data_IF_271726870193
#
_entry.id   IF_271726870193
#
_cell.length_a   1.000
_cell.length_b   1.000
_cell.length_c   1.000
_cell.angle_alpha   90.00
_cell.angle_beta   90.00
_cell.angle_gamma   90.00
#
_symmetry.space_group_name_H-M   'P 1'
#
loop_
_entity.id
_entity.type
_entity.pdbx_description
1 polymer ?
#
# COMPACT_ATOMS: atom_id res chain seq x y z
N UNK A 1 -3.64 12.92 -6.08
CA UNK A 1 -3.26 13.51 -4.38
C UNK A 1 -4.68 14.32 -3.86
N UNK A 2 -4.81 15.05 -5.04
CA UNK A 2 -5.81 16.26 -4.81
C UNK A 2 -7.31 15.78 -4.28
N UNK A 3 -7.59 14.49 -4.79
CA UNK A 3 -8.87 13.71 -4.29
C UNK A 3 -8.88 13.48 -2.83
N UNK A 4 -7.69 13.05 -2.20
CA UNK A 4 -7.57 12.12 -0.83
C UNK A 4 -7.71 13.29 -0.14
N UNK A 5 -7.27 14.72 -0.21
CA UNK A 5 -7.10 15.82 0.41
C UNK A 5 -8.44 16.00 0.76
N UNK A 6 -9.12 16.27 -0.62
CA UNK A 6 -10.48 16.14 -0.16
C UNK A 6 -11.66 15.95 0.87
N UNK A 7 -10.81 14.37 0.32
CA UNK A 7 -11.70 13.53 1.75
C UNK A 7 -10.95 13.90 2.55
N UNK A 8 -10.09 13.94 3.40
CA UNK A 8 -9.82 14.42 4.75
C UNK A 8 -10.61 15.87 5.31
N UNK A 9 -10.63 17.08 3.82
CA UNK A 9 -11.26 18.10 4.35
C UNK A 9 -13.10 17.55 4.33
N UNK A 10 -13.49 16.41 4.15
CA UNK A 10 -14.82 16.13 4.14
C UNK A 10 -14.88 15.33 5.63
N UNK A 11 -14.19 14.39 5.89
CA UNK A 11 -14.21 13.89 7.30
C UNK A 11 -13.83 15.06 8.09
N UNK A 12 -13.07 15.89 8.23
CA UNK A 12 -12.94 17.11 9.44
C UNK A 12 -14.32 18.05 9.60
N UNK A 13 -14.79 18.25 8.53
CA UNK A 13 -16.53 18.73 8.31
C UNK A 13 -17.37 17.66 9.46
N UNK A 14 -16.87 16.57 8.97
CA UNK A 14 -18.03 15.32 9.84
C UNK A 14 -17.30 15.04 11.29
N UNK A 15 -16.20 15.53 11.50
CA UNK A 15 -16.11 15.19 12.47
C UNK A 15 -15.40 13.38 13.11
N UNK A 16 -14.99 12.76 11.67
CA UNK A 16 -14.48 11.62 11.33
C UNK A 16 -12.84 11.68 11.77
N UNK A 17 -12.10 10.74 12.29
CA UNK A 17 -10.86 11.02 13.00
C UNK A 17 -9.95 10.14 12.34
N UNK A 18 -10.26 9.20 11.52
CA UNK A 18 -9.49 7.99 10.96
C UNK A 18 -9.75 7.70 9.77
N UNK A 19 -8.64 7.94 8.94
CA UNK A 19 -8.50 7.90 7.30
C UNK A 19 -8.08 6.13 7.33
N UNK A 20 -8.84 5.30 7.49
CA UNK A 20 -8.37 3.71 7.16
C UNK A 20 -7.83 3.55 5.48
N UNK A 21 -6.91 3.55 5.22
CA UNK A 21 -6.38 3.79 3.60
C UNK A 21 -5.78 2.37 3.41
N UNK A 22 -6.77 1.68 2.69
CA UNK A 22 -6.18 0.41 1.75
C UNK A 22 -5.70 0.91 0.67
N UNK A 23 -4.30 0.79 0.96
CA UNK A 23 -3.07 1.04 -0.26
C UNK A 23 -2.88 0.32 -1.25
N UNK A 24 -3.07 -1.35 -1.15
CA UNK A 24 -2.58 -2.03 -1.71
C UNK A 24 -3.66 -3.04 -1.91
N UNK A 25 -3.91 -4.05 -3.01
CA UNK A 25 -5.17 -5.28 -3.68
C UNK A 25 -5.02 -5.62 -3.95
N UNK A 26 -4.91 -6.98 -4.61
CA UNK A 26 -4.75 -8.12 -6.14
C UNK A 26 -4.42 -7.05 -6.92
N UNK A 27 -5.18 -6.27 -7.71
CA UNK A 27 -5.08 -5.56 -8.75
C UNK A 27 -3.99 -4.62 -8.94
N UNK A 28 -3.68 -3.84 -7.73
CA UNK A 28 -2.64 -2.53 -8.22
C UNK A 28 -1.81 -2.44 -6.77
N UNK A 29 -0.50 -2.37 -6.86
CA UNK A 29 0.24 -2.06 -5.78
C UNK A 29 0.92 -0.97 -6.44
N UNK A 30 0.18 0.22 -6.00
CA UNK A 30 0.99 1.76 -6.34
C UNK A 30 1.55 2.61 -5.43
N UNK A 31 2.19 2.17 -3.72
CA UNK A 31 2.95 2.84 -3.36
C UNK A 31 4.01 2.45 -3.17
N UNK A 32 5.31 3.39 -2.90
CA UNK A 32 6.73 3.15 -2.85
C UNK A 32 6.96 2.84 -1.41
N UNK A 33 7.82 1.75 -1.39
CA UNK A 33 8.44 0.75 -0.70
C UNK A 33 10.22 0.81 -0.65
N UNK A 34 10.93 1.94 -0.31
CA UNK A 34 12.06 1.82 -0.56
C UNK A 34 13.24 0.99 -0.20
N UNK A 35 12.62 -0.31 0.78
CA UNK A 35 13.05 -1.78 0.88
C UNK A 35 12.96 -2.81 -0.02
N UNK A 36 11.75 -2.29 -1.25
CA UNK A 36 11.41 -3.36 -1.91
C UNK A 36 10.88 -2.64 -3.16
N UNK A 37 11.74 -1.43 -4.09
CA UNK A 37 11.63 -0.92 -5.06
C UNK A 37 10.42 -1.38 -5.84
N UNK A 38 10.58 -2.92 -6.14
CA UNK A 38 9.69 -3.85 -7.74
C UNK A 38 8.58 -3.83 -7.25
N UNK A 39 8.43 -3.41 -5.86
CA UNK A 39 7.05 -4.00 -5.56
C UNK A 39 5.43 -3.08 -6.17
N UNK A 40 5.74 -1.67 -6.34
CA UNK A 40 5.43 -0.85 -7.29
C UNK A 40 5.05 -1.07 -8.84
N UNK A 41 5.70 -1.85 -9.42
CA UNK A 41 5.82 -2.38 -10.94
C UNK A 41 4.06 -3.35 -11.42
N UNK A 42 3.69 -3.33 -9.64
CA UNK A 42 2.58 -3.91 -9.66
C UNK A 42 1.18 -2.92 -9.64
N UNK A 43 1.95 -1.39 -9.69
CA UNK A 43 0.60 -0.21 -10.13
C UNK A 43 0.63 -0.10 -11.42
N UNK A 44 -0.91 -0.12 -11.90
CA UNK A 44 -1.26 0.81 -13.68
C UNK A 44 -0.78 1.31 -14.12
N UNK A 45 -0.14 2.08 -13.82
CA UNK A 45 0.54 2.88 -14.41
C UNK A 45 1.65 3.76 -14.06
N UNK A 46 2.58 4.38 -14.26
CA UNK A 46 3.56 5.10 -13.76
C UNK A 46 3.30 6.41 -12.94
N UNK A 47 1.87 7.20 -13.54
CA UNK A 47 1.19 8.56 -13.07
C UNK A 47 0.21 7.87 -11.83
N UNK A 48 0.15 6.76 -12.10
CA UNK A 48 -0.75 6.34 -10.49
C UNK A 48 0.04 5.87 -9.40
N UNK A 49 0.78 6.14 -8.84
CA UNK A 49 2.39 5.87 -8.18
C UNK A 49 1.80 7.06 -7.20
N UNK A 50 2.33 6.22 -5.88
CA UNK A 50 2.53 7.36 -4.61
C UNK A 50 3.77 7.32 -4.02
N UNK A 51 4.28 8.12 -4.24
CA UNK A 51 5.95 8.15 -3.69
C UNK A 51 6.47 8.56 -2.31
N UNK A 52 6.96 8.22 -1.42
CA UNK A 52 6.91 8.50 0.05
C UNK A 52 6.84 10.01 0.48
N UNK A 53 7.11 11.02 -0.49
CA UNK A 53 6.85 12.56 -0.06
C UNK A 53 5.49 12.34 -0.32
N UNK A 54 4.36 12.18 -1.56
CA UNK A 54 3.38 12.11 -1.58
C UNK A 54 2.69 11.49 0.20
N UNK A 55 2.82 10.47 0.18
CA UNK A 55 2.71 9.58 1.39
C UNK A 55 2.95 10.55 2.79
N UNK A 56 4.28 10.85 2.74
CA UNK A 56 4.44 11.77 4.19
C UNK A 56 2.95 13.63 3.91
N UNK A 57 3.28 13.54 2.80
CA UNK A 57 2.33 14.81 3.13
C UNK A 57 0.79 14.63 2.83
N UNK A 58 0.46 13.24 2.67
CA UNK A 58 -0.86 12.71 3.14
C UNK A 58 -1.39 12.49 4.69
N UNK A 59 0.01 12.16 5.26
CA UNK A 59 0.22 12.05 6.49
C UNK A 59 -0.24 13.29 7.19
N UNK A 60 0.69 14.33 7.22
CA UNK A 60 0.69 15.91 7.17
C UNK A 60 -0.50 16.59 7.19
N UNK A 61 -0.85 16.37 6.18
CA UNK A 61 -2.43 16.75 5.61
C UNK A 61 -3.23 16.63 6.55
N UNK A 62 -3.25 15.22 6.62
CA UNK A 62 -4.51 14.91 8.07
C UNK A 62 -4.36 15.07 9.33
N UNK A 63 -3.00 14.86 9.95
CA UNK A 63 -2.68 15.27 11.24
C UNK A 63 -3.08 16.94 11.53
N UNK A 64 -2.87 18.09 10.67
CA UNK A 64 -3.41 19.33 10.77
C UNK A 64 -4.45 19.41 10.70
N UNK A 65 -5.54 18.30 10.24
CA UNK A 65 -7.14 18.10 10.62
C UNK A 65 -7.80 17.56 11.81
N UNK A 66 -6.91 16.54 12.71
CA UNK A 66 -7.21 15.77 13.86
C UNK A 66 -7.07 14.61 13.27
N UNK A 67 -7.45 14.17 11.93
CA UNK A 67 -7.73 12.67 11.33
C UNK A 67 -5.95 11.86 11.29
N UNK A 68 -6.16 10.54 12.10
CA UNK A 68 -5.39 9.77 11.93
C UNK A 68 -5.23 9.01 10.29
N UNK A 69 -4.21 8.70 9.94
CA UNK A 69 -3.87 7.76 8.59
C UNK A 69 -3.09 6.39 9.19
N UNK A 70 -4.62 5.39 8.92
CA UNK A 70 -4.27 3.55 9.19
C UNK A 70 -4.08 3.34 8.30
N UNK A 71 -2.64 3.04 7.80
CA UNK A 71 -2.50 2.28 6.10
C UNK A 71 -2.53 0.91 6.63
N UNK A 72 -3.47 0.35 5.66
CA UNK A 72 -3.57 -1.56 5.40
C UNK A 72 -3.26 -1.99 4.31
N UNK A 73 -2.36 -3.17 4.85
CA UNK A 73 -1.53 -3.90 3.82
C UNK A 73 -2.43 -5.53 4.22
N UNK A 74 -3.39 -5.45 3.30
CA UNK A 74 -3.43 -7.17 3.60
C UNK A 74 -3.25 -7.95 3.17
N UNK A 75 -2.75 -8.92 3.89
CA UNK A 75 -1.98 -10.12 4.06
C UNK A 75 -2.84 -11.46 4.49
N UNK A 76 -2.53 -12.91 3.82
CA UNK A 76 -1.57 -13.10 2.89
C UNK A 76 -2.61 -12.94 1.80
N UNK A 77 -3.74 -12.75 1.76
CA UNK A 77 -4.88 -13.09 0.64
C UNK A 77 -4.46 -11.40 -0.13
N UNK A 78 -5.68 -10.94 -1.36
CA UNK A 78 -5.40 -9.41 -2.30
C UNK A 78 -3.80 -9.16 -2.28
N UNK A 79 -3.25 -10.19 -2.96
CA UNK A 79 -1.63 -9.66 -2.99
C UNK A 79 -1.35 -10.04 -4.48
N UNK A 80 -2.18 -10.38 -5.47
CA UNK A 80 -1.30 -10.93 -6.81
C UNK A 80 -0.82 -9.33 -7.36
N UNK A 81 -0.61 -8.46 -7.51
CA UNK A 81 -0.28 -7.49 -7.91
C UNK A 81 1.25 -7.41 -7.16
N UNK A 82 1.69 -7.41 -6.02
CA UNK A 82 2.85 -7.90 -5.38
C UNK A 82 3.89 -8.88 -6.09
N UNK A 83 3.81 -10.17 -6.76
CA UNK A 83 4.46 -10.62 -7.53
C UNK A 83 4.47 -10.31 -8.90
N UNK A 84 3.97 -9.27 -9.36
CA UNK A 84 4.46 -8.40 -10.68
C UNK A 84 5.96 -8.04 -10.46
N UNK A 85 6.42 -7.21 -9.47
CA UNK A 85 7.56 -7.05 -8.70
C UNK A 85 9.28 -8.38 -8.21
N UNK A 86 7.83 -8.79 -7.86
CA UNK A 86 8.71 -9.89 -7.46
C UNK A 86 7.70 -11.63 -7.22
N UNK A 87 8.32 -12.30 -8.45
CA UNK A 87 7.45 -13.15 -8.66
C UNK A 87 7.34 -14.46 -7.60
N UNK A 88 8.45 -14.66 -6.85
CA UNK A 88 8.98 -15.21 -5.70
C UNK A 88 7.47 -15.57 -4.84
N UNK A 89 6.68 -14.12 -4.84
CA UNK A 89 5.95 -14.26 -4.08
C UNK A 89 4.60 -15.24 -4.32
N UNK A 90 4.22 -15.39 -5.25
CA UNK A 90 3.26 -16.37 -5.72
C UNK A 90 3.39 -17.59 -5.29
N UNK A 91 2.87 -18.55 -5.10
CA UNK A 91 3.07 -19.95 -4.69
C UNK A 91 3.19 -20.52 -5.77
N UNK A 92 3.10 -20.04 -7.30
CA UNK A 92 3.31 -20.69 -8.59
C UNK A 92 3.38 -19.72 -9.80
N UNK A 93 3.25 -19.78 -10.92
CA UNK A 93 3.15 -19.26 -12.01
C UNK A 93 1.87 -19.39 -12.02
N UNK A 94 0.64 -20.42 -12.07
CA UNK A 94 -0.66 -21.28 -11.97
C UNK A 94 -1.83 -20.30 -11.25
N UNK A 95 -0.72 -19.88 -9.79
CA UNK A 95 -1.65 -19.65 -8.56
C UNK A 95 -0.82 -18.59 -7.69
N UNK A 96 -1.29 -17.72 -8.56
CA UNK A 96 -0.63 -16.40 -7.98
C UNK A 96 -1.03 -15.43 -7.07
N UNK A 97 -2.22 -16.04 -6.31
CA UNK A 97 -2.93 -15.91 -4.53
C UNK A 97 -3.07 -16.72 -3.70
N UNK A 98 -2.95 -17.24 -2.54
CA UNK A 98 -2.47 -15.84 -1.72
C UNK A 98 -1.12 -15.62 -1.74
N UNK A 99 -0.10 -15.14 -0.95
CA UNK A 99 1.18 -14.88 -0.75
C UNK A 99 1.67 -16.27 -0.04
N UNK A 100 2.71 -16.61 -0.85
CA UNK A 100 3.75 -18.15 -0.38
C UNK A 100 3.94 -18.13 0.83
N UNK A 101 3.30 -18.11 1.46
CA UNK A 101 3.40 -18.59 3.07
C UNK A 101 4.25 -19.68 3.25
N UNK A 102 4.91 -20.16 2.69
CA UNK A 102 5.88 -21.33 3.07
C UNK A 102 7.31 -20.60 2.13
N UNK A 103 6.92 -19.95 1.73
CA UNK A 103 8.28 -19.31 1.19
C UNK A 103 9.18 -18.19 2.28
N UNK A 104 10.18 -18.21 3.12
CA UNK A 104 11.01 -17.58 3.98
C UNK A 104 11.18 -15.80 3.35
N UNK A 105 11.19 -15.49 2.14
CA UNK A 105 11.08 -14.53 1.30
C UNK A 105 9.93 -13.64 1.51
N UNK A 106 8.76 -13.91 1.37
CA UNK A 106 7.65 -13.95 2.20
C UNK A 106 7.47 -13.04 3.19
N UNK A 107 8.12 -13.44 4.56
CA UNK A 107 7.76 -12.50 5.81
C UNK A 107 9.21 -11.52 5.43
N UNK A 108 10.19 -12.21 5.15
CA UNK A 108 11.13 -11.03 4.88
C UNK A 108 10.39 -9.50 3.95
N UNK A 109 9.90 -9.97 3.25
CA UNK A 109 9.27 -8.45 2.24
C UNK A 109 8.25 -7.89 3.74
N UNK A 110 7.53 -8.91 4.23
CA UNK A 110 6.61 -8.16 5.16
C UNK A 110 7.43 -7.45 6.25
N UNK A 111 7.97 -7.92 6.48
CA UNK A 111 9.28 -7.38 7.65
C UNK A 111 9.75 -6.13 7.06
N UNK A 112 9.95 -5.81 6.20
CA UNK A 112 10.67 -4.57 5.58
C UNK A 112 9.41 -3.89 5.10
N UNK A 113 8.39 -4.46 4.45
CA UNK A 113 7.10 -3.19 4.67
C UNK A 113 7.30 -2.58 6.23
N UNK A 114 7.25 -3.42 6.71
CA UNK A 114 6.41 -3.05 8.37
C UNK A 114 7.45 -2.30 9.12
N UNK A 115 8.94 -2.55 8.70
CA UNK A 115 9.86 -1.79 9.45
C UNK A 115 10.61 -0.86 9.04
N UNK A 116 9.81 -0.35 8.22
CA UNK A 116 10.27 0.60 7.07
C UNK A 116 9.69 2.22 7.83
#
# INVERSE_FOLDING_TARGET
LATIKGVIDAMTYSKLNVLHWHIVDEQSFPIEIPSYPKLWNGSYSYSERYTMPDAIDIVRYAEKRGVNVLAEIDVPGHARSWGVGYPELWPSDSCREPLDVSNNFTFKVIDGILSG
#
